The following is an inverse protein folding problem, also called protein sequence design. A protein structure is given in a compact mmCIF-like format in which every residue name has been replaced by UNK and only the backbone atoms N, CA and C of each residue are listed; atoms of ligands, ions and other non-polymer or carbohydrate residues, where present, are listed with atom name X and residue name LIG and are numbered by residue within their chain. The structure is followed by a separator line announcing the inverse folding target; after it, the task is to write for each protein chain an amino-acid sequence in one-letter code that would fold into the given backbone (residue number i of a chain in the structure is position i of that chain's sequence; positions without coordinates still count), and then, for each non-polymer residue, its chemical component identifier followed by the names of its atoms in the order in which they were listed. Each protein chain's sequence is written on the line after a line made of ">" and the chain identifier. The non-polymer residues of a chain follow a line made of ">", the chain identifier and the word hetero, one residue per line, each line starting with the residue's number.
data_IF_567591375558
#
_entry.id   IF_567591375558
#
_cell.length_a   1.000
_cell.length_b   1.000
_cell.length_c   1.000
_cell.angle_alpha   90.00
_cell.angle_beta   90.00
_cell.angle_gamma   90.00
#
_symmetry.space_group_name_H-M   'P 1'
#
loop_
_entity.id
_entity.type
_entity.pdbx_description
1 polymer ?
#
# COMPACT_ATOMS: atom_id res chain seq x y z
N UNK A 1 34.09 11.85 -2.58
CA UNK A 1 34.36 11.63 -4.19
C UNK A 1 34.38 10.15 -4.44
N UNK A 2 32.89 9.85 -4.74
CA UNK A 2 32.59 8.04 -5.28
C UNK A 2 33.24 7.19 -6.13
N UNK A 3 33.84 6.55 -5.42
CA UNK A 3 34.52 5.74 -6.28
C UNK A 3 33.31 5.02 -7.50
N UNK A 4 33.68 5.77 -8.74
CA UNK A 4 32.96 4.93 -10.03
C UNK A 4 33.34 3.52 -9.85
N UNK A 5 32.66 2.26 -9.85
CA UNK A 5 32.94 1.03 -9.61
C UNK A 5 33.43 0.65 -11.15
N UNK A 6 34.80 0.70 -11.09
CA UNK A 6 35.61 0.26 -12.35
C UNK A 6 35.82 -1.32 -12.41
N UNK A 7 34.54 -2.03 -13.07
CA UNK A 7 34.30 -3.63 -12.68
C UNK A 7 34.43 -3.51 -14.63
N UNK A 8 35.31 -3.91 -15.30
CA UNK A 8 35.17 -4.19 -17.06
C UNK A 8 33.62 -5.41 -16.87
N UNK A 9 32.94 -4.76 -17.91
CA UNK A 9 31.81 -5.89 -18.15
C UNK A 9 31.58 -7.08 -17.58
N UNK A 10 30.57 -7.64 -16.85
CA UNK A 10 30.26 -8.95 -16.59
C UNK A 10 29.95 -9.72 -18.17
N UNK A 11 29.96 -10.52 -18.72
CA UNK A 11 29.69 -11.38 -19.59
C UNK A 11 28.83 -11.83 -19.33
N UNK A 12 27.44 -11.07 -19.97
CA UNK A 12 26.10 -11.31 -20.63
C UNK A 12 26.10 -12.58 -21.18
N UNK A 13 24.80 -12.95 -21.23
CA UNK A 13 23.68 -12.22 -20.97
C UNK A 13 23.08 -12.19 -19.60
N UNK A 14 22.81 -11.26 -19.04
CA UNK A 14 21.84 -10.55 -18.21
C UNK A 14 20.56 -10.40 -18.65
N UNK A 15 20.80 -10.29 -20.39
CA UNK A 15 19.62 -9.77 -21.26
C UNK A 15 18.76 -11.09 -21.29
N UNK A 16 17.47 -11.18 -22.02
CA UNK A 16 17.05 -12.02 -22.34
C UNK A 16 16.89 -12.19 -24.11
N UNK A 17 17.10 -13.41 -24.43
CA UNK A 17 16.87 -13.34 -26.04
C UNK A 17 15.06 -13.19 -26.64
N UNK A 18 14.72 -11.83 -26.40
CA UNK A 18 13.37 -11.36 -26.93
C UNK A 18 13.51 -11.73 -28.37
N UNK A 19 14.49 -12.20 -29.12
CA UNK A 19 14.24 -12.28 -30.88
C UNK A 19 14.50 -10.93 -31.39
N UNK A 20 15.14 -10.06 -30.67
CA UNK A 20 15.24 -9.04 -31.09
C UNK A 20 16.80 -8.41 -30.39
N UNK A 21 17.14 -7.02 -31.07
CA UNK A 21 18.41 -6.43 -30.70
C UNK A 21 18.44 -5.96 -28.57
N UNK A 22 19.27 -5.97 -28.32
CA UNK A 22 19.24 -5.26 -26.71
C UNK A 22 18.87 -3.75 -26.95
N UNK A 23 19.61 -3.19 -27.91
CA UNK A 23 18.91 -1.65 -28.32
C UNK A 23 17.10 -1.93 -28.67
N UNK A 24 17.00 -2.55 -29.52
CA UNK A 24 15.43 -2.86 -29.84
C UNK A 24 14.60 -3.28 -28.57
N UNK A 25 15.21 -4.10 -27.40
CA UNK A 25 14.75 -4.39 -26.31
C UNK A 25 14.17 -2.84 -25.64
N UNK A 26 15.12 -2.53 -25.22
CA UNK A 26 15.54 -1.38 -24.11
C UNK A 26 14.42 -0.30 -24.69
N UNK A 27 14.35 -0.15 -25.84
CA UNK A 27 13.42 0.87 -26.54
C UNK A 27 12.45 0.29 -26.48
N UNK A 28 11.88 -0.45 -26.69
CA UNK A 28 10.32 -1.29 -26.57
C UNK A 28 10.02 -1.29 -24.67
N UNK A 29 11.43 -1.77 -24.08
CA UNK A 29 10.13 -1.37 -22.61
C UNK A 29 10.04 -0.11 -22.11
N UNK A 30 11.40 0.15 -22.70
CA UNK A 30 11.14 1.99 -22.15
C UNK A 30 9.94 2.80 -22.96
N UNK A 31 9.49 2.79 -23.76
CA UNK A 31 8.23 3.08 -24.35
C UNK A 31 6.84 2.32 -23.79
N UNK A 32 6.81 1.33 -23.39
CA UNK A 32 5.91 0.59 -22.15
C UNK A 32 5.99 1.25 -21.15
N UNK A 33 6.98 1.15 -20.57
CA UNK A 33 7.11 2.01 -18.68
C UNK A 33 6.40 3.43 -19.21
N UNK A 34 6.98 4.08 -19.98
CA UNK A 34 6.40 5.35 -20.35
C UNK A 34 4.94 5.30 -20.19
N UNK A 35 3.97 4.45 -20.67
CA UNK A 35 2.89 4.62 -20.35
C UNK A 35 2.32 4.70 -19.17
N UNK A 36 3.21 4.41 -18.31
CA UNK A 36 2.48 4.00 -16.63
C UNK A 36 3.35 4.77 -15.92
N UNK A 37 4.36 5.76 -16.14
CA UNK A 37 5.28 6.62 -15.25
C UNK A 37 5.62 7.88 -16.06
N UNK A 38 5.68 8.95 -15.72
CA UNK A 38 5.83 10.39 -15.84
C UNK A 38 6.95 10.25 -16.33
N UNK A 39 7.36 10.85 -17.67
CA UNK A 39 9.00 10.69 -18.15
C UNK A 39 9.82 12.11 -17.71
N UNK A 40 9.64 12.49 -16.79
CA UNK A 40 10.25 13.42 -16.07
C UNK A 40 10.33 12.65 -14.74
N UNK A 41 10.02 11.72 -13.98
CA UNK A 41 10.42 11.28 -13.12
C UNK A 41 11.23 9.74 -13.63
N UNK A 42 10.73 8.84 -14.58
CA UNK A 42 11.36 7.70 -15.49
C UNK A 42 12.75 8.12 -15.87
N UNK A 43 13.11 8.92 -16.75
CA UNK A 43 14.18 9.66 -17.13
C UNK A 43 14.84 10.30 -16.33
N UNK A 44 14.65 10.09 -15.00
CA UNK A 44 16.02 11.26 -14.07
C UNK A 44 16.61 10.35 -12.79
N UNK A 45 18.04 10.13 -13.25
CA UNK A 45 18.85 9.47 -12.55
C UNK A 45 18.50 9.84 -11.03
N UNK A 46 18.15 8.72 -10.45
CA UNK A 46 18.08 8.77 -8.32
C UNK A 46 16.38 8.63 -8.28
N UNK A 47 15.90 8.74 -9.13
CA UNK A 47 14.17 8.33 -9.37
C UNK A 47 13.66 6.84 -8.57
N UNK A 48 12.97 6.72 -7.62
CA UNK A 48 12.45 5.50 -7.72
C UNK A 48 12.06 4.42 -8.95
N UNK A 49 11.74 5.37 -9.60
CA UNK A 49 11.04 4.76 -11.65
C UNK A 49 12.29 4.51 -12.28
N UNK A 50 13.05 5.77 -12.19
CA UNK A 50 14.38 5.39 -13.25
C UNK A 50 15.49 4.18 -12.55
N UNK A 51 15.02 4.21 -11.28
CA UNK A 51 16.07 3.27 -10.39
C UNK A 51 15.35 1.26 -10.37
N UNK A 52 13.90 1.51 -10.72
CA UNK A 52 13.52 0.08 -11.02
C UNK A 52 13.52 0.03 -12.81
N UNK A 53 13.22 0.72 -13.19
CA UNK A 53 13.80 0.83 -14.96
C UNK A 53 14.81 0.42 -15.49
N UNK A 54 16.14 1.03 -14.39
CA UNK A 54 17.38 0.39 -14.57
C UNK A 54 17.81 -1.05 -14.36
N UNK A 55 17.19 -1.06 -13.20
CA UNK A 55 17.44 -2.21 -12.96
C UNK A 55 16.91 -3.24 -13.98
N UNK A 56 15.56 -3.23 -14.67
CA UNK A 56 14.64 -4.26 -14.94
C UNK A 56 15.47 -4.26 -16.38
N UNK A 57 16.16 -3.22 -17.07
CA UNK A 57 16.83 -3.21 -18.33
C UNK A 57 18.12 -3.20 -18.18
N UNK A 58 18.77 -3.51 -17.40
CA UNK A 58 20.88 -3.81 -16.85
C UNK A 58 20.45 -5.28 -16.19
N UNK A 59 20.09 -5.24 -15.11
CA UNK A 59 20.57 -6.59 -13.83
C UNK A 59 18.80 -7.24 -13.54
N UNK A 60 18.54 -6.79 -13.76
CA UNK A 60 17.33 -8.10 -13.77
C UNK A 60 17.75 -9.54 -14.34
N UNK A 61 17.45 -10.49 -13.00
CA UNK A 61 18.07 -11.94 -13.59
C UNK A 61 16.59 -12.60 -14.14
N UNK A 62 15.61 -12.17 -13.59
CA UNK A 62 14.86 -13.15 -14.67
C UNK A 62 14.54 -12.58 -16.31
N UNK A 63 14.93 -11.68 -16.26
CA UNK A 63 15.09 -11.09 -17.99
C UNK A 63 14.07 -11.02 -18.53
N UNK A 64 13.18 -10.24 -18.35
CA UNK A 64 11.66 -10.11 -18.73
C UNK A 64 12.34 -9.60 -20.46
N UNK A 65 11.26 -9.80 -21.24
CA UNK A 65 10.58 -9.31 -21.99
C UNK A 65 9.38 -8.21 -22.76
N UNK A 66 9.71 -7.44 -23.80
CA UNK A 66 8.86 -6.40 -23.57
C UNK A 66 7.47 -6.81 -24.04
N UNK A 67 7.21 -8.44 -24.38
CA UNK A 67 6.03 -9.07 -24.56
C UNK A 67 5.16 -9.66 -23.71
N UNK A 68 6.14 -9.83 -22.61
CA UNK A 68 5.87 -10.30 -21.08
C UNK A 68 4.42 -9.37 -20.94
N UNK A 69 3.66 -10.30 -20.35
CA UNK A 69 2.03 -10.21 -19.70
C UNK A 69 1.93 -9.41 -18.51
N UNK A 70 2.94 -9.66 -18.15
CA UNK A 70 3.22 -9.26 -16.39
C UNK A 70 4.23 -8.27 -16.54
N UNK A 71 5.24 -7.45 -17.46
CA UNK A 71 6.31 -6.63 -17.64
C UNK A 71 5.80 -5.51 -16.79
N UNK A 72 5.16 -5.08 -16.91
CA UNK A 72 4.54 -3.98 -16.02
C UNK A 72 4.06 -4.21 -14.48
N UNK A 73 3.66 -5.73 -13.86
CA UNK A 73 3.40 -5.36 -12.91
C UNK A 73 5.20 -5.91 -12.03
N UNK A 74 6.20 -6.55 -12.81
CA UNK A 74 7.34 -6.75 -12.41
C UNK A 74 8.01 -5.23 -12.12
N UNK A 75 7.77 -4.30 -12.94
CA UNK A 75 8.65 -3.20 -13.33
C UNK A 75 8.02 -1.85 -12.08
N UNK A 76 6.49 -2.08 -11.69
CA UNK A 76 5.48 -1.53 -10.54
C UNK A 76 6.10 -1.73 -9.32
N UNK A 77 6.53 -3.61 -8.59
CA UNK A 77 7.06 -3.45 -7.85
C UNK A 77 8.39 -3.20 -7.52
N UNK A 78 9.13 -3.05 -8.39
CA UNK A 78 10.36 -2.44 -8.15
C UNK A 78 10.49 -1.36 -8.46
N UNK A 79 9.45 -0.20 -8.52
CA UNK A 79 9.24 0.40 -8.59
C UNK A 79 8.90 0.71 -6.57
N UNK A 80 8.21 0.23 -6.11
CA UNK A 80 7.45 -0.29 -4.73
C UNK A 80 8.75 0.05 -4.03
N UNK A 81 9.65 -1.27 -4.39
CA UNK A 81 10.97 -1.26 -3.49
C UNK A 81 11.67 0.04 -3.28
N UNK A 82 12.02 0.81 -4.72
CA UNK A 82 13.11 1.83 -4.49
C UNK A 82 12.18 3.13 -3.86
N UNK A 83 10.90 3.40 -4.05
CA UNK A 83 10.08 4.25 -3.70
C UNK A 83 9.96 4.11 -2.34
N UNK A 84 10.28 2.84 -1.49
CA UNK A 84 10.23 2.37 -0.07
C UNK A 84 11.62 2.30 0.51
N UNK A 85 12.73 2.59 0.01
CA UNK A 85 13.59 2.12 0.59
C UNK A 85 13.92 0.86 0.95
N UNK A 86 14.08 0.28 -0.53
CA UNK A 86 14.06 -1.15 -0.29
C UNK A 86 15.28 -1.98 0.20
N UNK A 87 16.61 -1.33 0.07
CA UNK A 87 17.42 -1.20 0.16
C UNK A 87 17.94 -1.38 1.93
N UNK A 88 16.96 -0.66 2.60
CA UNK A 88 16.92 -0.46 4.38
C UNK A 88 15.65 -1.63 4.84
N UNK A 89 15.00 -2.28 4.06
CA UNK A 89 14.28 -2.62 4.44
C UNK A 89 14.68 -3.97 5.79
N UNK A 90 13.58 -4.39 6.69
CA UNK A 90 14.55 -5.59 7.74
C UNK A 90 14.38 -6.68 7.27
N UNK A 91 13.78 -7.24 6.47
CA UNK A 91 13.81 -8.59 5.91
C UNK A 91 13.39 -8.35 4.37
N UNK A 92 13.48 -9.31 3.36
CA UNK A 92 13.64 -10.01 1.82
C UNK A 92 14.32 -8.43 0.94
N UNK A 93 15.10 -7.58 1.73
CA UNK A 93 15.87 -6.61 0.62
C UNK A 93 16.43 -7.54 -0.73
N UNK A 94 16.81 -6.68 -1.52
CA UNK A 94 17.69 -7.22 -2.69
C UNK A 94 19.25 -7.54 -2.16
N UNK A 95 19.67 -8.31 -2.91
CA UNK A 95 21.25 -8.85 -2.93
C UNK A 95 22.03 -7.43 -3.32
N UNK A 96 22.85 -6.48 -3.51
CA UNK A 96 23.92 -5.23 -3.51
C UNK A 96 24.70 -5.58 -5.01
N UNK A 97 25.15 -7.26 -4.98
CA UNK A 97 25.79 -7.79 -6.45
C UNK A 97 24.63 -8.86 -6.44
N UNK A 98 23.79 -8.17 -7.56
CA UNK A 98 22.88 -9.58 -8.64
C UNK A 98 23.52 -10.57 -9.07
N UNK A 99 25.23 -10.67 -9.74
CA UNK A 99 25.90 -12.04 -9.89
C UNK A 99 26.64 -12.42 -8.65
N UNK A 100 26.54 -12.11 -7.49
CA UNK A 100 26.66 -13.04 -6.29
C UNK A 100 26.48 -14.18 -5.62
N UNK A 101 26.61 -15.41 -6.18
CA UNK A 101 25.66 -16.06 -5.72
C UNK A 101 25.25 -16.35 -4.42
N UNK A 102 26.42 -15.70 -3.19
CA UNK A 102 26.52 -16.11 -1.78
C UNK A 102 25.72 -14.46 -1.45
N UNK A 103 25.94 -13.89 -1.99
CA UNK A 103 24.81 -12.67 -1.15
C UNK A 103 23.28 -12.82 -2.16
N UNK A 104 23.07 -13.45 -2.89
CA UNK A 104 21.93 -13.80 -3.58
C UNK A 104 21.30 -14.96 -2.55
N UNK A 105 22.00 -16.16 -2.16
CA UNK A 105 21.47 -16.79 -1.59
C UNK A 105 21.49 -16.09 0.49
N UNK A 106 22.39 -15.49 0.96
CA UNK A 106 22.03 -14.66 1.44
C UNK A 106 21.02 -13.69 1.93
N UNK A 107 20.61 -13.25 1.11
CA UNK A 107 19.49 -11.96 0.95
C UNK A 107 18.05 -12.93 0.69
N UNK A 108 18.25 -14.04 -0.01
CA UNK A 108 16.82 -15.17 0.25
C UNK A 108 16.73 -15.89 1.71
N UNK A 109 17.94 -16.24 2.14
CA UNK A 109 18.12 -16.73 3.63
C UNK A 109 17.25 -15.87 4.80
N UNK A 110 17.51 -14.49 3.76
CA UNK A 110 16.83 -13.39 5.11
C UNK A 110 15.43 -13.02 5.36
N UNK A 111 14.96 -13.62 4.22
CA UNK A 111 13.53 -13.10 3.65
C UNK A 111 12.97 -14.56 4.35
N UNK A 112 12.51 -14.33 5.13
CA UNK A 112 11.35 -14.95 6.18
C UNK A 112 9.79 -14.17 6.52
N UNK A 113 9.45 -13.84 5.74
CA UNK A 113 8.32 -13.33 5.95
C UNK A 113 7.24 -14.45 5.61
N UNK A 114 6.98 -14.73 6.98
CA UNK A 114 5.56 -15.82 6.74
C UNK A 114 4.05 -14.78 7.49
N UNK A 115 3.17 -15.49 6.97
CA UNK A 115 1.98 -14.65 7.27
C UNK A 115 1.32 -15.56 8.23
N UNK A 116 1.39 -15.32 9.54
CA UNK A 116 1.51 -16.19 10.57
C UNK A 116 -0.26 -15.92 10.94
N UNK A 117 -0.95 -14.69 10.87
CA UNK A 117 -2.37 -14.44 11.22
C UNK A 117 -3.57 -14.74 10.46
N UNK A 118 -4.34 -15.03 11.44
CA UNK A 118 -5.80 -15.51 11.01
C UNK A 118 -6.30 -14.43 10.74
N UNK A 119 -6.87 -13.80 9.38
CA UNK A 119 -7.80 -12.92 8.92
C UNK A 119 -8.98 -13.92 7.87
N UNK A 120 -9.73 -13.46 8.74
CA UNK A 120 -11.13 -14.52 7.90
C UNK A 120 -11.46 -13.39 6.04
N UNK A 121 -10.57 -12.58 5.88
CA UNK A 121 -10.68 -12.04 4.40
C UNK A 121 -9.72 -12.45 3.91
N UNK A 122 -8.49 -13.32 4.67
CA UNK A 122 -7.19 -13.91 4.29
C UNK A 122 -7.99 -15.25 3.25
N UNK A 123 -7.33 -14.45 1.45
CA UNK A 123 -7.90 -16.20 0.73
C UNK A 123 -6.82 -16.81 0.27
N UNK A 124 -5.22 -16.27 0.67
CA UNK A 124 -4.50 -16.91 0.22
C UNK A 124 -3.07 -16.62 1.19
N UNK A 125 -2.61 -17.86 1.33
CA UNK A 125 -0.98 -18.01 1.87
C UNK A 125 -0.33 -17.47 1.02
N UNK A 126 0.59 -16.56 2.08
CA UNK A 126 2.03 -15.75 1.60
C UNK A 126 2.68 -17.09 1.78
N UNK A 127 3.48 -17.44 -0.04
CA UNK A 127 4.68 -18.53 0.10
C UNK A 127 5.71 -17.94 0.17
N UNK A 128 5.66 -16.74 -0.79
CA UNK A 128 7.52 -16.23 -1.31
C UNK A 128 8.22 -16.07 0.03
N UNK A 129 9.61 -16.83 -0.93
CA UNK A 129 10.66 -16.75 0.63
C UNK A 129 11.45 -16.05 -0.22
N UNK A 130 12.01 -15.20 -1.58
CA UNK A 130 12.65 -15.20 -2.65
C UNK A 130 12.93 -13.11 -1.83
N UNK A 131 14.15 -13.34 -1.56
CA UNK A 131 14.60 -11.79 -2.04
C UNK A 131 13.99 -10.88 -3.22
N UNK A 132 13.23 -9.47 -2.79
CA UNK A 132 12.87 -8.55 -3.52
C UNK A 132 13.49 -8.37 -4.55
N UNK A 133 13.59 -8.35 -6.30
CA UNK A 133 14.12 -8.37 -7.12
C UNK A 133 15.21 -8.97 -7.95
N UNK A 134 14.72 -10.54 -6.56
CA UNK A 134 15.24 -11.81 -7.58
C UNK A 134 15.06 -12.19 -8.91
N UNK A 135 15.96 -13.52 -9.31
CA UNK A 135 15.46 -13.92 -10.84
C UNK A 135 14.05 -14.76 -10.58
N UNK A 136 13.55 -14.98 -9.46
CA UNK A 136 12.48 -15.74 -9.86
C UNK A 136 11.04 -14.54 -9.98
N UNK A 137 10.13 -16.02 -10.43
CA UNK A 137 8.60 -14.46 -10.54
C UNK A 137 8.26 -14.05 -9.22
N UNK A 138 7.71 -12.98 -9.17
CA UNK A 138 7.30 -12.21 -8.12
C UNK A 138 6.50 -12.54 -6.91
N UNK A 139 5.32 -13.88 -7.97
CA UNK A 139 4.65 -14.86 -6.70
C UNK A 139 5.67 -15.33 -5.68
N UNK A 140 7.02 -15.60 -5.60
CA UNK A 140 7.89 -15.85 -5.12
C UNK A 140 8.52 -14.78 -3.98
N UNK A 141 8.25 -13.58 -4.09
CA UNK A 141 9.14 -12.76 -3.80
C UNK A 141 8.31 -12.87 -1.89
N UNK A 142 9.11 -12.22 -1.03
CA UNK A 142 8.59 -12.10 0.69
C UNK A 142 7.38 -11.17 0.55
N UNK A 143 6.55 -11.16 1.30
CA UNK A 143 5.47 -10.57 1.33
C UNK A 143 4.25 -10.38 0.10
N UNK A 144 4.63 -10.93 -0.80
CA UNK A 144 3.57 -11.06 -2.32
C UNK A 144 3.23 -12.38 -2.71
N UNK A 145 1.22 -12.29 -2.41
CA UNK A 145 0.47 -13.68 -2.83
C UNK A 145 0.20 -12.72 -4.53
N UNK A 146 -0.02 -14.15 -5.36
CA UNK A 146 -0.86 -13.96 -6.76
C UNK A 146 -1.91 -14.24 -6.86
N UNK A 147 -3.10 -14.11 -7.88
CA UNK A 147 -4.12 -15.04 -8.11
C UNK A 147 -3.62 -16.10 -8.89
N UNK A 148 -3.81 -17.69 -8.33
CA UNK A 148 -3.48 -18.44 -8.86
C UNK A 148 -4.09 -18.86 -10.22
N UNK A 149 -5.02 -18.19 -10.59
CA UNK A 149 -5.23 -17.87 -12.36
C UNK A 149 -4.42 -17.26 -13.65
N UNK A 150 -4.43 -16.19 -12.84
CA UNK A 150 -3.76 -15.02 -13.80
C UNK A 150 -1.97 -14.69 -13.54
N UNK A 151 -1.95 -15.22 -11.99
CA UNK A 151 -0.37 -15.40 -11.37
C UNK A 151 -0.30 -13.63 -11.28
N UNK A 152 -1.04 -12.82 -11.45
CA UNK A 152 -0.81 -11.47 -10.90
C UNK A 152 -1.12 -11.42 -9.68
N UNK A 153 -0.38 -10.07 -9.19
CA UNK A 153 -0.30 -10.19 -7.63
C UNK A 153 -1.98 -9.23 -7.36
N UNK A 154 -2.21 -10.43 -6.40
CA UNK A 154 -3.35 -10.04 -5.45
C UNK A 154 -3.08 -9.49 -3.93
N UNK A 155 -1.79 -9.73 -3.27
CA UNK A 155 -1.58 -9.24 -1.95
C UNK A 155 -0.35 -8.59 -2.38
N UNK A 156 -0.12 -7.57 -1.10
CA UNK A 156 1.00 -6.78 -0.37
C UNK A 156 1.02 -7.01 0.77
N UNK A 157 2.06 -7.70 1.63
CA UNK A 157 1.79 -7.42 3.23
C UNK A 157 3.46 -7.33 3.82
N UNK A 158 3.45 -6.35 4.06
CA UNK A 158 4.69 -5.89 4.72
C UNK A 158 3.99 -5.19 6.28
N UNK A 159 3.91 -6.22 7.25
CA UNK A 159 4.36 -6.28 8.41
C UNK A 159 5.99 -5.43 8.92
N UNK A 160 5.63 -4.48 9.69
CA UNK A 160 6.54 -3.83 10.62
C UNK A 160 8.47 -4.16 9.76
N UNK A 161 7.75 -4.06 8.85
CA UNK A 161 9.77 -4.22 8.11
C UNK A 161 10.31 -2.63 7.36
N UNK A 162 9.81 -2.18 8.33
CA UNK A 162 10.86 -0.95 8.34
C UNK A 162 10.83 0.46 7.04
N UNK A 163 9.59 0.01 6.30
CA UNK A 163 9.21 0.32 4.91
C UNK A 163 8.89 2.31 5.28
N UNK A 164 9.84 3.11 4.39
CA UNK A 164 10.22 4.76 4.48
C UNK A 164 9.74 4.98 3.07
N UNK A 165 10.17 6.44 3.16
CA UNK A 165 10.33 6.66 1.84
C UNK A 165 8.83 6.85 0.98
N UNK A 166 7.92 6.56 -0.25
CA UNK A 166 6.97 7.06 -0.33
C UNK A 166 5.79 5.98 -1.00
N UNK A 167 4.47 5.75 -1.07
CA UNK A 167 3.88 5.23 -2.02
C UNK A 167 3.82 6.01 -3.28
N UNK A 168 4.52 4.64 -3.88
CA UNK A 168 4.45 5.18 -6.07
C UNK A 168 2.94 5.29 -6.35
N UNK A 169 2.13 6.37 -7.00
CA UNK A 169 1.06 6.32 -7.94
C UNK A 169 1.05 4.69 -8.32
N UNK A 170 2.20 4.26 -9.35
CA UNK A 170 2.43 3.27 -10.29
C UNK A 170 1.73 1.77 -9.66
N UNK A 171 1.50 1.64 -8.30
CA UNK A 171 0.47 0.23 -7.80
C UNK A 171 -0.43 0.74 -8.34
N UNK A 172 -1.60 1.21 -9.00
CA UNK A 172 -2.71 1.60 -9.42
C UNK A 172 -2.16 0.87 -10.66
N UNK A 173 -1.70 0.50 -11.46
CA UNK A 173 -1.19 -0.71 -12.49
C UNK A 173 -1.76 -2.23 -12.15
N UNK A 174 -1.59 -2.66 -10.71
CA UNK A 174 -1.62 -4.06 -9.98
C UNK A 174 -3.48 -4.14 -9.74
N UNK A 175 -4.07 -3.95 -10.78
CA UNK A 175 -5.27 -4.39 -11.08
C UNK A 175 -6.07 -5.26 -10.78
N UNK A 176 -5.52 -6.17 -10.16
CA UNK A 176 -6.03 -7.73 -9.33
C UNK A 176 -5.83 -7.61 -8.16
N UNK A 177 -5.17 -6.33 -7.71
CA UNK A 177 -4.74 -6.37 -6.27
C UNK A 177 -5.92 -6.07 -4.99
N UNK A 178 -6.20 -7.03 -3.89
CA UNK A 178 -7.12 -7.04 -3.40
C UNK A 178 -6.74 -6.80 -1.50
N UNK A 179 -5.69 -7.09 -1.65
CA UNK A 179 -4.95 -6.56 0.02
C UNK A 179 -3.15 -5.71 -0.52
N UNK A 180 -3.41 -4.33 0.27
CA UNK A 180 -2.86 -3.57 0.81
C UNK A 180 -2.33 -3.56 1.91
N UNK A 181 -1.08 -3.99 2.75
CA UNK A 181 -0.45 -3.89 4.10
C UNK A 181 0.83 -3.57 3.75
N UNK A 182 0.52 -2.46 4.75
CA UNK A 182 1.80 -1.78 4.92
C UNK A 182 2.11 -1.19 5.81
N UNK A 183 1.91 -1.84 7.08
CA UNK A 183 1.87 -0.65 8.38
C UNK A 183 2.94 -1.37 9.19
N UNK A 184 3.04 -0.57 9.87
CA UNK A 184 4.74 -0.40 11.49
C UNK A 184 5.73 -0.32 10.86
N UNK A 185 5.57 1.45 9.82
CA UNK A 185 6.81 1.43 8.66
C UNK A 185 7.02 3.11 9.50
N UNK A 186 7.50 3.97 8.31
CA UNK A 186 8.60 5.01 8.48
C UNK A 186 7.53 5.73 7.00
N UNK A 187 6.59 5.28 5.92
CA UNK A 187 6.24 5.70 5.42
C UNK A 187 5.58 7.12 4.97
N UNK A 188 6.23 8.01 4.21
CA UNK A 188 5.96 9.85 4.52
C UNK A 188 5.08 10.06 3.25
N UNK A 189 4.67 11.39 3.32
CA UNK A 189 3.90 11.60 2.06
C UNK A 189 2.26 11.29 2.06
N UNK A 190 2.00 11.47 0.30
CA UNK A 190 0.29 11.48 0.80
C UNK A 190 0.14 9.74 -0.04
N UNK A 191 -1.30 9.31 0.21
CA UNK A 191 -1.67 8.19 -0.29
C UNK A 191 -2.53 9.19 -1.65
N UNK A 192 -1.58 8.29 -2.79
CA UNK A 192 -1.94 8.64 -4.26
C UNK A 192 -3.70 8.53 -4.25
N UNK A 193 -4.01 9.06 -4.75
CA UNK A 193 -5.26 9.17 -5.57
C UNK A 193 -5.87 8.38 -6.37
N UNK A 194 -4.76 8.23 -6.85
CA UNK A 194 -4.58 7.10 -8.10
C UNK A 194 -5.00 5.41 -7.62
N UNK A 195 -4.90 5.12 -6.30
CA UNK A 195 -4.92 4.22 -5.88
C UNK A 195 -7.17 3.78 -5.58
N UNK A 196 -7.71 4.76 -5.50
CA UNK A 196 -8.86 4.95 -5.98
C UNK A 196 -9.30 3.75 -7.41
N UNK A 197 -8.53 3.83 -8.20
CA UNK A 197 -8.38 2.75 -9.38
C UNK A 197 -8.58 1.44 -8.84
N UNK A 198 -8.27 0.95 -8.06
CA UNK A 198 -7.98 -0.01 -7.17
C UNK A 198 -9.32 -0.89 -7.15
N UNK A 199 -10.04 -1.13 -7.89
CA UNK A 199 -11.58 -1.24 -7.91
C UNK A 199 -11.67 -2.75 -6.94
N UNK A 200 -10.92 -3.73 -6.88
CA UNK A 200 -10.84 -4.96 -6.07
C UNK A 200 -10.41 -5.39 -5.18
N UNK A 201 -10.01 -3.99 -4.26
CA UNK A 201 -9.08 -4.54 -2.92
C UNK A 201 -10.14 -4.23 -1.96
N UNK A 202 -9.84 -4.82 -1.26
CA UNK A 202 -10.82 -5.41 0.30
C UNK A 202 -10.02 -4.77 1.28
N UNK A 203 -8.42 -4.43 1.59
CA UNK A 203 -8.15 -4.72 2.11
C UNK A 203 -6.93 -3.47 2.02
N UNK A 204 -7.26 -2.03 2.68
CA UNK A 204 -6.18 -1.28 2.25
C UNK A 204 -5.65 -0.87 4.00
N UNK A 205 -4.68 -1.44 4.58
CA UNK A 205 -3.78 -0.94 5.75
C UNK A 205 -2.55 -0.06 5.97
N UNK A 206 -2.44 0.91 6.25
CA UNK A 206 -1.41 1.54 6.26
C UNK A 206 -1.39 2.32 7.74
N UNK A 207 -1.83 1.80 8.49
CA UNK A 207 -1.32 1.99 10.01
C UNK A 207 -0.01 2.49 10.56
N UNK A 208 0.09 3.01 11.45
CA UNK A 208 1.54 3.18 12.36
C UNK A 208 2.63 3.53 11.41
N UNK A 209 1.86 4.75 10.20
CA UNK A 209 3.31 5.22 9.64
C UNK A 209 3.05 6.50 9.28
N UNK A 210 4.25 7.57 8.91
CA UNK A 210 4.13 8.81 9.14
C UNK A 210 3.53 9.54 7.41
N UNK A 211 2.38 9.05 7.36
CA UNK A 211 1.82 9.51 5.78
C UNK A 211 0.98 11.14 6.41
N UNK A 212 1.02 11.58 5.18
CA UNK A 212 0.20 13.55 5.21
C UNK A 212 -0.55 13.68 4.12
N UNK A 213 -1.16 14.78 4.81
CA UNK A 213 -2.38 15.19 3.40
C UNK A 213 -3.48 14.97 3.68
N UNK A 214 -4.20 15.13 2.98
CA UNK A 214 -5.49 14.45 2.82
C UNK A 214 -6.27 13.02 2.63
N UNK A 215 -7.29 12.22 2.87
CA UNK A 215 -7.71 11.04 2.64
C UNK A 215 -8.38 11.64 0.70
N UNK A 216 -7.63 10.96 -0.39
CA UNK A 216 -8.07 11.80 -1.60
C UNK A 216 -9.68 11.00 -1.51
N UNK A 217 -10.03 12.38 -2.70
CA UNK A 217 -11.74 11.67 -2.51
C UNK A 217 -12.42 10.54 -3.91
N UNK A 218 -10.77 10.22 -4.66
CA UNK A 218 -11.27 8.96 -5.23
C UNK A 218 -11.11 7.50 -4.67
N UNK A 219 -10.60 7.44 -3.19
CA UNK A 219 -10.43 6.34 -2.24
C UNK A 219 -11.91 6.32 -1.59
N UNK A 220 -12.91 6.94 -1.74
CA UNK A 220 -14.22 7.02 -1.54
C UNK A 220 -14.92 6.08 -2.02
N UNK A 221 -14.57 6.41 -3.81
CA UNK A 221 -15.25 5.24 -4.21
C UNK A 221 -14.69 3.50 -4.25
N UNK A 222 -14.50 3.12 -3.91
CA UNK A 222 -13.99 1.78 -3.58
C UNK A 222 -14.94 0.76 -2.98
N UNK A 223 -15.76 0.67 -3.60
CA UNK A 223 -16.55 -0.07 -3.62
C UNK A 223 -17.07 -1.30 -2.38
N UNK A 224 -15.52 -1.97 -2.96
CA UNK A 224 -15.72 -3.32 -2.47
C UNK A 224 -14.76 -3.16 -1.26
N UNK A 225 -14.05 -2.12 -0.89
CA UNK A 225 -13.22 -1.74 0.30
C UNK A 225 -13.88 -2.14 1.40
N UNK A 226 -13.66 -3.54 2.09
CA UNK A 226 -14.03 -3.59 3.33
C UNK A 226 -13.75 -3.68 5.02
N UNK A 227 -11.80 -3.18 4.35
CA UNK A 227 -11.15 -2.34 6.21
C UNK A 227 -10.70 -1.23 5.50
N UNK A 228 -10.48 -0.21 6.10
CA UNK A 228 -9.70 0.45 5.84
C UNK A 228 -9.02 1.47 7.09
N UNK A 229 -7.65 1.49 6.89
CA UNK A 229 -6.82 1.50 8.63
C UNK A 229 -5.77 1.95 8.08
N UNK A 230 -5.95 3.37 8.96
CA UNK A 230 -4.88 4.17 8.42
C UNK A 230 -4.44 5.30 9.41
N UNK A 231 -4.75 4.07 11.16
CA UNK A 231 -4.35 4.90 12.72
C UNK A 231 -3.51 5.36 12.66
N UNK A 232 -2.82 5.97 13.69
CA UNK A 232 -1.52 6.52 14.48
C UNK A 232 -0.55 7.15 12.72
N UNK A 233 -1.36 7.80 12.03
CA UNK A 233 -0.28 8.70 11.53
C UNK A 233 -0.69 10.21 11.36
N UNK A 234 -0.06 10.91 10.29
CA UNK A 234 -0.14 12.50 9.93
C UNK A 234 -1.23 13.08 8.83
N UNK A 235 -2.19 12.30 8.75
CA UNK A 235 -3.42 12.78 7.86
C UNK A 235 -4.41 13.56 8.09
N UNK A 236 -4.71 14.74 7.14
CA UNK A 236 -5.15 16.08 8.05
C UNK A 236 -6.35 16.17 7.00
N UNK A 237 -7.06 17.40 7.12
CA UNK A 237 -8.29 17.50 6.16
C UNK A 237 -9.68 17.16 6.73
N UNK A 238 -10.73 17.53 5.99
CA UNK A 238 -11.97 16.97 6.58
C UNK A 238 -12.38 15.75 6.00
N UNK A 239 -13.73 14.72 6.82
CA UNK A 239 -14.22 13.62 6.10
C UNK A 239 -15.56 14.15 4.72
N UNK A 240 -14.70 13.45 3.80
CA UNK A 240 -15.69 14.05 2.35
C UNK A 240 -17.40 13.38 2.64
N UNK A 241 -18.20 13.86 2.44
CA UNK A 241 -19.65 13.24 2.16
C UNK A 241 -19.42 11.80 1.48
N UNK A 242 -18.26 11.88 0.65
CA UNK A 242 -18.57 10.84 0.11
C UNK A 242 -17.99 9.43 0.80
N UNK A 243 -17.90 9.56 2.25
CA UNK A 243 -17.44 8.82 2.98
C UNK A 243 -19.04 7.55 2.76
N UNK A 244 -20.11 8.02 2.58
CA UNK A 244 -21.34 6.74 2.46
C UNK A 244 -21.22 5.92 1.15
N UNK A 245 -20.18 6.27 0.23
CA UNK A 245 -20.15 5.26 -1.22
C UNK A 245 -19.12 4.44 -0.52
N UNK A 246 -19.02 4.11 0.18
CA UNK A 246 -18.12 3.07 0.73
C UNK A 246 -19.11 1.91 1.16
N UNK A 247 -19.94 0.73 0.30
CA UNK A 247 -20.86 0.04 0.40
C UNK A 247 -20.03 -0.83 1.26
N UNK A 248 -19.17 -1.09 1.12
CA UNK A 248 -18.95 -2.66 1.36
C UNK A 248 -18.32 -2.55 3.15
N UNK A 249 -17.69 -1.25 3.63
CA UNK A 249 -16.61 -1.08 4.40
C UNK A 249 -17.31 -1.85 5.94
N UNK A 250 -16.73 -2.24 7.07
CA UNK A 250 -16.50 -3.08 7.94
C UNK A 250 -16.04 -2.46 8.66
N UNK A 251 -14.74 -1.61 8.95
CA UNK A 251 -13.75 -0.72 10.01
C UNK A 251 -13.17 0.23 8.79
N UNK A 252 -13.48 1.00 9.81
CA UNK A 252 -12.53 2.38 9.25
C UNK A 252 -12.00 2.78 10.94
N UNK A 253 -10.77 2.62 10.61
CA UNK A 253 -9.73 3.29 11.86
C UNK A 253 -9.16 4.37 10.98
N UNK A 254 -9.21 5.73 12.07
CA UNK A 254 -8.87 6.60 11.09
C UNK A 254 -8.31 7.13 12.28
N UNK A 255 -8.08 6.71 13.70
CA UNK A 255 -7.62 7.19 14.56
C UNK A 255 -6.25 7.79 15.34
N UNK A 256 -5.85 8.90 16.01
CA UNK A 256 -4.44 9.38 16.10
C UNK A 256 -4.08 10.36 14.89
N UNK A 257 -5.11 10.87 13.98
CA UNK A 257 -4.61 11.85 13.07
C UNK A 257 -4.83 12.90 13.26
N UNK A 258 -4.56 13.99 11.89
CA UNK A 258 -5.24 15.57 12.11
C UNK A 258 -6.34 15.62 11.53
N UNK A 259 -7.40 15.15 11.49
CA UNK A 259 -8.49 14.69 10.29
C UNK A 259 -9.35 15.69 11.24
N UNK A 260 -9.91 17.04 10.55
CA UNK A 260 -10.61 17.65 11.87
C UNK A 260 -12.15 18.12 10.81
N UNK A 261 -12.64 19.21 11.54
CA UNK A 261 -14.43 19.94 10.99
C UNK A 261 -15.18 18.87 11.74
N UNK A 262 -16.62 18.75 10.95
CA UNK A 262 -17.48 18.15 11.08
C UNK A 262 -18.07 16.67 10.71
N UNK A 263 -17.83 15.71 11.76
CA UNK A 263 -18.38 14.46 11.06
C UNK A 263 -20.02 14.44 9.67
N UNK A 264 -19.70 14.17 8.27
CA UNK A 264 -20.94 13.89 7.68
C UNK A 264 -21.49 13.29 8.29
N UNK A 265 -22.86 13.86 8.07
CA UNK A 265 -24.56 12.93 8.27
C UNK A 265 -24.42 11.36 7.25
N UNK A 266 -24.01 11.92 6.14
CA UNK A 266 -23.49 10.55 5.22
C UNK A 266 -23.28 9.43 5.64
N UNK A 267 -21.77 9.35 6.65
CA UNK A 267 -21.44 8.20 7.46
C UNK A 267 -22.34 7.34 7.84
N UNK A 268 -23.74 7.84 8.46
CA UNK A 268 -24.77 6.90 8.84
C UNK A 268 -24.95 6.32 7.43
N UNK A 269 -24.54 5.86 5.84
CA UNK A 269 -25.35 4.92 4.42
C UNK A 269 -24.21 3.67 4.24
N UNK A 270 -22.89 3.84 5.50
CA UNK A 270 -22.32 2.82 6.00
C UNK A 270 -22.67 1.37 6.59
N UNK A 271 -23.72 0.98 6.38
CA UNK A 271 -24.97 0.26 6.05
C UNK A 271 -24.22 -0.90 7.14
N UNK A 272 -23.00 -1.36 6.73
CA UNK A 272 -22.09 -2.79 7.30
C UNK A 272 -20.89 -2.80 7.81
N UNK A 273 -20.96 -1.30 8.74
CA UNK A 273 -19.81 -0.98 9.67
C UNK A 273 -19.89 -1.43 10.82
N UNK A 274 -18.85 -2.13 11.39
CA UNK A 274 -18.82 -2.82 12.48
C UNK A 274 -18.12 -1.99 13.82
N UNK A 275 -17.12 -1.55 13.13
CA UNK A 275 -16.01 -0.71 13.70
C UNK A 275 -15.86 0.72 13.07
N UNK A 276 -15.57 1.81 13.68
CA UNK A 276 -15.52 3.13 13.48
C UNK A 276 -14.76 3.37 14.90
N UNK A 277 -13.72 3.66 14.20
CA UNK A 277 -12.21 4.71 15.32
C UNK A 277 -11.96 5.83 14.75
N UNK A 278 -12.16 6.86 15.83
CA UNK A 278 -12.20 8.36 15.28
C UNK A 278 -11.20 9.34 15.81
N UNK A 279 -10.96 8.39 17.66
CA UNK A 279 -10.28 8.83 18.92
C UNK A 279 -9.12 9.83 18.35
N UNK A 280 -8.65 10.51 19.13
CA UNK A 280 -7.24 11.18 19.12
C UNK A 280 -7.18 12.31 17.68
N UNK A 281 -8.41 12.49 16.82
CA UNK A 281 -8.35 13.65 16.01
C UNK A 281 -8.49 14.85 16.50
N UNK A 282 -8.82 15.82 15.46
CA UNK A 282 -9.39 17.37 15.84
C UNK A 282 -10.87 17.94 15.63
N UNK A 283 -11.65 16.43 15.38
CA UNK A 283 -13.17 16.85 15.03
C UNK A 283 -14.05 17.27 15.96
N UNK A 284 -15.05 18.06 15.75
CA UNK A 284 -15.76 19.35 16.84
C UNK A 284 -17.35 18.53 15.71
N UNK A 285 -17.93 19.25 16.52
CA UNK A 285 -19.84 19.74 16.61
C UNK A 285 -20.47 18.16 17.02
N UNK A 286 -21.39 17.70 16.51
CA UNK A 286 -21.81 17.17 17.29
C UNK A 286 -22.08 15.69 16.40
N UNK A 287 -21.99 14.50 17.24
CA UNK A 287 -22.08 13.34 16.55
C UNK A 287 -23.22 12.84 15.58
N UNK A 288 -23.29 12.82 14.43
CA UNK A 288 -24.88 12.39 13.63
C UNK A 288 -25.24 11.43 14.00
N UNK A 289 -26.73 11.95 14.10
CA UNK A 289 -27.81 10.90 14.58
C UNK A 289 -28.25 9.58 13.76
N UNK A 290 -27.69 9.70 12.55
CA UNK A 290 -27.79 8.62 11.52
C UNK A 290 -27.08 7.67 11.37
N UNK A 291 -25.78 8.27 12.15
CA UNK A 291 -24.17 6.72 12.49
C UNK A 291 -24.88 6.18 13.62
N UNK A 292 -25.57 7.40 14.92
CA UNK A 292 -26.11 6.37 16.37
C UNK A 292 -27.14 5.73 15.59
N UNK A 293 -27.95 5.74 14.82
CA UNK A 293 -28.71 4.29 14.47
C UNK A 293 -28.43 3.25 13.91
N UNK A 294 -27.05 3.07 13.41
CA UNK A 294 -26.45 1.97 13.15
C UNK A 294 -25.17 1.29 13.50
N UNK A 295 -25.99 1.24 15.61
CA UNK A 295 -25.64 0.99 16.55
C UNK A 295 -26.22 -0.66 16.58
N UNK A 296 -25.58 -1.23 16.99
CA UNK A 296 -26.17 -2.64 17.30
C UNK A 296 -27.03 -2.92 18.12
N UNK A 297 -27.37 -2.29 19.48
CA UNK A 297 -28.57 -2.17 20.28
C UNK A 297 -29.78 -1.72 19.82
N UNK A 298 -29.09 -0.95 18.60
CA UNK A 298 -30.92 -0.51 18.05
C UNK A 298 -31.24 -1.30 16.72
N UNK A 299 -30.10 -2.55 16.50
CA UNK A 299 -30.42 -3.25 15.15
C UNK A 299 -29.51 -2.93 14.45
N UNK A 300 -28.70 -2.39 14.02
CA UNK A 300 -27.63 -1.76 13.25
C UNK A 300 -25.88 -3.04 13.63
N UNK A 301 -25.04 -2.70 12.89
CA UNK A 301 -23.89 -3.41 12.79
C UNK A 301 -23.12 -2.81 13.57
N UNK A 302 -22.60 -1.92 14.28
CA UNK A 302 -21.69 -1.05 14.63
C UNK A 302 -21.47 -1.26 16.31
N UNK A 303 -20.56 -2.14 16.78
CA UNK A 303 -20.49 -2.59 18.24
C UNK A 303 -19.43 -1.67 18.40
N UNK A 304 -18.38 -0.92 17.71
CA UNK A 304 -17.20 -0.15 18.81
C UNK A 304 -17.33 1.30 17.79
N UNK A 305 -17.72 2.51 18.61
CA UNK A 305 -17.85 3.57 17.83
C UNK A 305 -16.60 4.60 18.99
N UNK A 306 -15.54 4.99 18.49
CA UNK A 306 -14.64 5.71 19.19
C UNK A 306 -14.55 6.93 18.91
N UNK A 307 -14.57 8.34 19.80
CA UNK A 307 -14.36 9.49 19.57
C UNK A 307 -13.98 10.60 20.47
N UNK A 308 -13.53 11.54 20.65
CA UNK A 308 -13.17 11.86 21.28
C UNK A 308 -14.15 12.75 22.15
N UNK A 309 -15.03 12.18 23.00
CA UNK A 309 -15.95 12.90 23.16
C UNK A 309 -16.15 12.98 24.88
N UNK A 310 -15.02 13.24 25.96
CA UNK A 310 -15.12 13.00 27.49
C UNK A 310 -14.52 14.42 27.11
N UNK A 311 -14.95 15.25 28.82
CA UNK A 311 -14.86 16.59 28.66
C UNK A 311 -13.95 17.03 28.84
N UNK A 312 -12.56 16.37 29.40
CA UNK A 312 -11.31 16.79 28.76
C UNK A 312 -10.60 16.73 27.77
N UNK A 313 -11.05 16.18 26.73
CA UNK A 313 -10.29 16.33 25.39
C UNK A 313 -11.25 17.66 24.73
N UNK A 314 -9.73 17.94 23.79
CA UNK A 314 -10.27 19.31 22.81
C UNK A 314 -9.48 19.16 21.51
N UNK A 315 -9.77 19.52 20.22
CA UNK A 315 -11.89 19.50 20.31
C UNK A 315 -12.41 18.50 20.58
N UNK A 316 -14.16 18.51 20.54
CA UNK A 316 -14.80 17.37 21.39
C UNK A 316 -15.34 17.48 20.38
N UNK A 317 -15.76 16.16 20.11
CA UNK A 317 -17.42 15.68 19.81
C UNK A 317 -18.72 15.55 20.38
N UNK A 318 -19.80 16.05 20.61
CA UNK A 318 -20.91 16.00 20.86
C UNK A 318 -21.86 14.60 20.81
N UNK A 319 -21.71 13.66 21.56
CA UNK A 319 -22.37 12.52 21.58
C UNK A 319 -23.71 12.40 22.62
N UNK A 320 -24.73 13.76 21.94
CA UNK A 320 -25.82 13.60 22.67
C UNK A 320 -27.33 12.88 22.49
N UNK A 321 -26.82 11.50 21.54
CA UNK A 321 -27.64 10.73 21.94
C UNK A 321 -27.26 9.46 22.80
N UNK A 322 -28.06 9.11 23.66
CA UNK A 322 -27.77 7.67 24.60
C UNK A 322 -27.38 6.58 23.95
N UNK A 323 -25.76 6.55 24.42
CA UNK A 323 -25.50 5.20 24.00
C UNK A 323 -24.88 5.28 22.54
N UNK A 324 -24.68 6.10 22.33
CA UNK A 324 -24.19 6.53 20.58
C UNK A 324 -22.98 6.43 20.41
N UNK A 325 -21.88 6.85 21.66
CA UNK A 325 -20.51 6.28 21.26
C UNK A 325 -20.36 5.57 22.42
N UNK A 326 -19.61 4.72 21.95
CA UNK A 326 -19.23 3.22 22.73
C UNK A 326 -18.37 3.46 23.55
N UNK A 327 -16.78 4.33 23.31
CA UNK A 327 -16.26 4.48 24.24
C UNK A 327 -15.77 6.67 24.65
N UNK A 328 -15.31 7.08 25.22
CA UNK A 328 -14.33 8.23 25.03
C UNK A 328 -13.14 8.17 26.22
N UNK A 329 -12.10 7.72 25.36
CA UNK A 329 -11.04 7.34 25.51
C UNK A 329 -10.23 8.48 26.45
N UNK A 330 -9.73 8.64 27.47
CA UNK A 330 -8.72 9.70 27.94
C UNK A 330 -7.45 9.90 27.01
N UNK A 331 -6.97 10.52 26.88
CA UNK A 331 -4.90 10.49 26.47
C UNK A 331 -4.02 9.82 27.58
#
# INVERSE_FOLDING_TARGET
>A
PSVLPSGTPSAIPTYADCGMSVEDRRNRMTDILLTVSDPSVLLTPGTPQFNARNWLLELDTFKSCPQDTLFVQRYVLAVFYFSTRGDSWRQCNAPSDFSDTIEIEQANSDCTIMSNGYDPHRVSTIQGLDAWLSSSHECSWGGLACDSTTSRVDRIEFENNGLAGTLPFELQELTDLRFLIAEEGRTTGSIPSEYGTLSNLIVMDLNYNHLTGVLPEEIYRMSNLAQLDLNDNFLSGTISSSIGEFQDLRLLQIDKNLFSGTIPDTIGLLEKLEILDMFGNLFEGAMPNSICQNRDIRGGSITDLTVNCDEFCFPKVECTVPECCTRCPFW
#
